data_IF_890359231054
#
_entry.id   IF_890359231054
#
_cell.length_a   1.000
_cell.length_b   1.000
_cell.length_c   1.000
_cell.angle_alpha   90.00
_cell.angle_beta   90.00
_cell.angle_gamma   90.00
#
_symmetry.space_group_name_H-M   'P 1'
#
loop_
_entity.id
_entity.type
_entity.pdbx_description
1 polymer ?
#
# COMPACT_ATOMS: atom_id res chain seq x y z
N UNK A 1 14.10 9.52 -2.49
CA UNK A 1 12.77 9.60 -2.02
C UNK A 1 12.88 10.09 -0.39
N UNK A 2 12.36 10.73 -0.65
CA UNK A 2 12.12 11.33 1.03
C UNK A 2 11.06 9.94 2.12
N UNK A 3 11.67 10.16 3.28
CA UNK A 3 11.06 8.92 3.83
C UNK A 3 9.47 9.23 4.61
N UNK A 4 8.86 10.19 4.46
CA UNK A 4 7.50 10.36 4.25
C UNK A 4 6.72 9.65 3.48
N UNK A 5 7.46 9.91 1.93
CA UNK A 5 7.03 9.07 0.59
C UNK A 5 7.09 7.46 0.94
N UNK A 6 8.05 6.82 1.52
CA UNK A 6 8.36 5.54 1.30
C UNK A 6 7.60 5.13 2.45
N UNK A 7 7.16 5.63 3.57
CA UNK A 7 5.96 5.36 4.55
C UNK A 7 4.54 5.18 3.86
N UNK A 8 4.49 6.22 2.76
CA UNK A 8 3.29 6.53 2.60
C UNK A 8 2.74 5.12 1.01
N UNK A 9 4.38 4.72 0.25
CA UNK A 9 4.38 3.88 -0.42
C UNK A 9 4.34 2.38 0.16
N UNK A 10 5.23 1.90 1.19
CA UNK A 10 4.55 0.90 2.41
C UNK A 10 3.25 0.80 2.62
N UNK A 11 2.17 1.71 3.11
CA UNK A 11 0.98 2.26 3.44
C UNK A 11 0.06 1.67 2.18
N UNK A 12 0.25 1.62 0.99
CA UNK A 12 -0.60 1.49 0.22
C UNK A 12 -1.54 2.50 0.16
N UNK A 13 -2.29 3.14 1.10
CA UNK A 13 -3.58 4.19 1.34
C UNK A 13 -2.85 5.18 2.19
N UNK A 14 -3.93 6.21 2.07
CA UNK A 14 -3.40 7.59 3.17
C UNK A 14 -4.66 7.79 3.29
N UNK A 15 -4.89 7.34 4.98
CA UNK A 15 -6.88 7.84 5.50
C UNK A 15 -6.80 9.45 5.21
N UNK A 16 -7.55 9.80 4.66
CA UNK A 16 -8.23 11.47 4.60
C UNK A 16 -9.43 11.63 5.66
N UNK A 17 -8.83 12.34 7.55
CA UNK A 17 -8.95 12.10 8.33
C UNK A 17 -10.04 13.81 8.90
N UNK A 18 -11.21 14.20 8.98
CA UNK A 18 -11.63 15.07 9.45
C UNK A 18 -12.08 15.16 10.97
N UNK A 19 -11.23 15.99 11.89
CA UNK A 19 -11.24 15.70 13.35
C UNK A 19 -12.06 17.11 13.48
N UNK A 20 -13.43 17.17 14.69
CA UNK A 20 -14.30 18.15 14.14
C UNK A 20 -13.49 18.18 15.96
N UNK A 21 -13.11 17.12 17.12
CA UNK A 21 -12.55 17.14 18.30
C UNK A 21 -11.12 16.57 18.19
N UNK A 22 -10.22 17.00 18.86
CA UNK A 22 -9.04 16.96 18.88
C UNK A 22 -8.77 15.24 20.17
N UNK A 23 -9.77 15.25 20.63
CA UNK A 23 -9.79 13.77 21.68
C UNK A 23 -10.00 12.73 20.82
N UNK A 24 -10.31 12.87 19.70
CA UNK A 24 -10.35 11.66 18.63
C UNK A 24 -9.36 11.30 17.81
N UNK A 25 -8.45 12.03 17.84
CA UNK A 25 -6.87 11.90 17.63
C UNK A 25 -6.21 10.58 17.57
N UNK A 26 -6.13 10.65 18.97
CA UNK A 26 -5.31 9.79 19.58
C UNK A 26 -6.11 8.10 19.27
N UNK A 27 -7.28 7.57 19.68
CA UNK A 27 -7.98 6.74 19.33
C UNK A 27 -8.17 5.97 18.09
N UNK A 28 -8.30 7.27 17.07
CA UNK A 28 -8.49 6.78 15.99
C UNK A 28 -7.08 6.65 15.43
N UNK A 29 -6.13 7.02 15.50
CA UNK A 29 -4.97 6.35 15.22
C UNK A 29 -4.30 5.13 15.84
N UNK A 30 -4.41 4.67 17.01
CA UNK A 30 -5.14 3.29 17.53
C UNK A 30 -5.43 2.22 16.27
N UNK A 31 -6.88 2.47 16.25
CA UNK A 31 -7.32 2.20 14.98
C UNK A 31 -6.57 1.54 14.09
N UNK A 32 -5.98 2.59 13.35
CA UNK A 32 -5.28 3.25 12.08
C UNK A 32 -3.97 1.90 12.35
N UNK A 33 -3.51 2.04 13.66
CA UNK A 33 -2.02 1.09 13.71
C UNK A 33 -2.31 -0.26 14.01
N UNK A 34 -3.43 -0.32 14.66
CA UNK A 34 -3.69 -2.04 14.67
C UNK A 34 -4.27 -2.05 13.40
N UNK A 35 -4.91 -1.81 12.43
CA UNK A 35 -4.87 -2.28 11.09
C UNK A 35 -3.69 -2.31 10.35
N UNK A 36 -2.52 -1.65 10.94
CA UNK A 36 -1.11 -2.00 10.17
C UNK A 36 -1.33 -0.33 8.93
N UNK A 37 -1.84 0.62 9.74
CA UNK A 37 -2.06 2.10 8.82
C UNK A 37 -0.93 2.75 9.70
N UNK A 38 0.05 3.26 9.51
CA UNK A 38 0.71 3.75 10.06
C UNK A 38 0.79 5.51 9.54
N UNK A 39 -0.11 5.82 8.45
CA UNK A 39 -0.26 7.23 8.06
C UNK A 39 -1.44 7.61 8.27
N UNK A 40 -1.65 8.96 8.34
CA UNK A 40 -2.46 9.82 8.37
C UNK A 40 -2.31 11.35 7.69
N UNK A 41 -3.70 11.99 6.78
CA UNK A 41 -3.90 13.04 6.86
C UNK A 41 -5.03 13.78 7.17
N UNK A 42 -5.00 14.43 8.33
CA UNK A 42 -5.23 15.66 9.25
C UNK A 42 -6.04 16.49 8.32
N UNK A 43 -7.01 17.20 7.87
CA UNK A 43 -7.27 17.86 6.93
C UNK A 43 -8.21 19.37 7.87
N UNK A 44 -7.34 20.56 6.93
CA UNK A 44 -7.09 21.70 8.26
C UNK A 44 -8.23 22.31 7.43
N UNK A 45 -9.60 21.67 7.84
CA UNK A 45 -10.98 22.09 7.42
C UNK A 45 -11.85 22.47 8.90
N UNK A 46 -11.57 22.05 9.91
CA UNK A 46 -11.61 22.11 11.50
C UNK A 46 -10.95 22.96 12.34
N UNK A 47 -11.63 23.75 13.45
CA UNK A 47 -10.28 24.46 14.56
C UNK A 47 -9.81 23.41 15.04
N UNK A 48 -9.99 22.68 15.42
CA UNK A 48 -9.29 21.07 15.77
C UNK A 48 -8.37 20.53 15.59
N UNK A 49 -7.85 20.74 14.03
CA UNK A 49 -6.88 19.86 13.06
C UNK A 49 -5.56 20.41 13.82
N UNK A 50 -5.64 21.51 13.73
CA UNK A 50 -3.61 21.74 14.61
C UNK A 50 -3.34 21.05 15.97
N UNK A 51 -4.67 21.09 16.96
CA UNK A 51 -4.79 20.42 17.98
C UNK A 51 -4.56 18.62 17.93
N UNK A 52 -5.32 18.34 17.21
CA UNK A 52 -5.69 16.89 16.95
C UNK A 52 -4.05 16.25 15.97
N UNK A 53 -3.18 17.12 15.13
CA UNK A 53 -2.17 16.83 14.60
C UNK A 53 -0.90 16.66 15.89
N UNK A 54 -0.89 17.95 16.84
CA UNK A 54 -0.23 17.69 18.24
C UNK A 54 -0.51 16.85 19.13
N UNK A 55 -1.56 16.32 19.14
CA UNK A 55 -1.84 15.14 19.96
C UNK A 55 -1.12 13.59 19.86
N UNK A 56 -1.21 13.62 18.17
CA UNK A 56 -0.82 12.68 16.96
C UNK A 56 0.88 12.61 17.42
N UNK A 57 1.36 13.62 16.88
CA UNK A 57 2.64 14.59 17.02
C UNK A 57 3.28 13.73 18.08
N UNK A 58 3.10 13.93 19.27
CA UNK A 58 3.55 13.84 20.76
C UNK A 58 3.24 12.29 21.31
N UNK A 59 1.62 11.79 20.91
CA UNK A 59 1.59 10.43 22.01
C UNK A 59 1.29 9.26 20.87
N UNK A 60 1.85 9.27 20.01
CA UNK A 60 1.64 8.02 18.47
C UNK A 60 3.04 9.08 17.54
N UNK A 61 3.80 8.10 18.42
CA UNK A 61 5.62 8.33 17.81
C UNK A 61 5.86 7.56 16.44
N UNK A 62 4.59 6.47 16.38
CA UNK A 62 4.56 5.18 15.48
C UNK A 62 4.23 5.63 14.12
N UNK A 63 3.08 6.86 14.71
CA UNK A 63 1.90 7.19 13.52
C UNK A 63 2.81 8.36 12.77
N UNK A 64 3.07 8.78 11.10
CA UNK A 64 3.03 9.71 10.85
C UNK A 64 2.14 10.48 10.03
N UNK A 65 1.88 11.66 11.14
CA UNK A 65 0.58 12.59 11.02
C UNK A 65 1.33 13.68 9.66
N UNK A 66 0.72 13.97 8.70
CA UNK A 66 0.50 15.13 8.18
C UNK A 66 -0.55 15.59 8.00
N UNK A 67 -0.93 17.07 7.42
CA UNK A 67 -1.80 17.90 6.91
C UNK A 67 -2.25 18.26 6.06
N UNK A 68 -3.64 18.13 5.73
CA UNK A 68 -4.32 18.27 4.66
C UNK A 68 -5.09 19.44 4.37
N UNK A 69 -5.54 19.79 2.90
CA UNK A 69 -6.28 20.92 2.54
C UNK A 69 -5.65 21.97 3.21
N UNK A 70 -4.22 22.24 3.22
CA UNK A 70 -3.92 23.66 3.61
C UNK A 70 -3.95 24.37 2.07
N UNK A 71 -4.49 25.38 2.33
CA UNK A 71 -4.49 26.86 1.49
C UNK A 71 -3.26 27.74 1.34
N UNK A 72 -2.91 27.89 2.55
CA UNK A 72 -2.24 28.91 3.01
C UNK A 72 -0.91 28.60 3.67
N UNK A 73 0.32 30.03 2.99
CA UNK A 73 1.67 29.79 3.83
C UNK A 73 1.10 29.86 5.50
N UNK A 74 0.27 30.38 6.21
CA UNK A 74 -0.02 30.22 7.74
C UNK A 74 -0.59 29.04 7.63
N UNK A 75 -1.48 28.72 7.12
CA UNK A 75 -2.14 26.90 7.43
C UNK A 75 -0.70 26.46 7.31
N UNK A 76 0.53 26.05 6.27
CA UNK A 76 1.11 25.12 6.28
C UNK A 76 2.50 25.17 7.80
N UNK A 77 3.03 27.11 8.23
CA UNK A 77 3.39 27.28 9.59
C UNK A 77 2.60 26.57 10.66
N UNK A 78 1.22 26.71 10.62
CA UNK A 78 0.67 25.80 12.03
C UNK A 78 0.72 24.51 11.80
N UNK A 79 0.57 23.96 10.53
CA UNK A 79 0.30 22.40 10.71
C UNK A 79 1.73 22.04 11.31
N UNK A 80 3.21 22.30 10.67
CA UNK A 80 4.55 22.16 10.67
C UNK A 80 4.91 22.06 12.55
N UNK A 81 4.32 23.58 12.88
CA UNK A 81 4.36 23.72 13.96
C UNK A 81 3.70 22.60 15.59
N UNK A 82 2.38 22.55 14.60
CA UNK A 82 1.79 21.36 15.28
C UNK A 82 2.79 20.08 15.42
N UNK A 83 3.42 19.69 14.32
CA UNK A 83 4.27 18.44 14.28
C UNK A 83 4.07 17.35 12.38
N UNK A 84 3.04 17.91 11.94
CA UNK A 84 2.44 17.17 10.81
C UNK A 84 4.00 17.51 10.26
N UNK A 85 4.51 16.13 9.51
CA UNK A 85 6.03 15.58 8.94
C UNK A 85 5.48 15.54 7.41
N UNK A 86 4.09 16.14 7.12
CA UNK A 86 4.35 15.95 5.58
C UNK A 86 2.83 17.12 5.47
N UNK A 87 2.65 18.06 3.92
CA UNK A 87 1.76 18.71 3.87
C UNK A 87 0.80 18.20 2.87
N UNK A 88 0.29 18.32 2.63
CA UNK A 88 -1.15 18.12 1.18
C UNK A 88 -1.89 19.06 0.75
N UNK A 89 -2.09 19.87 -0.32
CA UNK A 89 -2.75 20.66 -0.84
C UNK A 89 -3.77 20.16 -1.65
N UNK A 90 -4.99 20.64 -1.65
CA UNK A 90 -6.39 20.02 -2.74
C UNK A 90 -5.60 20.15 -4.44
N UNK A 91 -5.07 21.51 -4.64
CA UNK A 91 -4.88 22.13 -6.07
C UNK A 91 -3.23 22.60 -5.63
N UNK A 92 -2.64 23.19 -7.07
CA UNK A 92 -1.59 23.38 -6.91
C UNK A 92 -0.92 24.90 -6.26
N UNK A 93 -0.67 25.37 -5.19
CA UNK A 93 -0.22 26.96 -4.90
C UNK A 93 0.85 27.24 -4.81
N UNK A 94 1.55 27.86 -5.53
CA UNK A 94 2.61 28.32 -5.73
C UNK A 94 3.15 28.96 -4.61
N UNK A 95 2.46 29.31 -3.92
CA UNK A 95 3.10 30.42 -2.67
C UNK A 95 3.23 28.82 -1.01
N UNK A 96 2.59 28.29 -1.30
CA UNK A 96 2.87 26.91 -0.64
C UNK A 96 3.43 26.56 -1.11
N UNK A 97 3.73 26.00 -1.91
CA UNK A 97 4.96 25.30 -2.65
C UNK A 97 6.27 25.80 -2.55
N UNK A 98 6.64 26.92 -2.78
CA UNK A 98 7.65 27.80 -2.56
C UNK A 98 8.12 27.70 -0.86
N UNK A 99 7.24 28.22 -0.15
CA UNK A 99 7.33 27.93 1.11
C UNK A 99 7.68 26.89 2.08
N UNK A 100 6.99 25.50 1.55
CA UNK A 100 7.36 23.72 1.18
C UNK A 100 8.88 23.65 0.86
N UNK A 101 8.84 24.25 0.01
CA UNK A 101 10.57 23.72 -0.97
C UNK A 101 11.73 24.61 0.55
N UNK A 102 11.68 26.14 0.43
CA UNK A 102 12.71 26.79 1.31
C UNK A 102 12.98 26.09 2.73
N UNK A 103 11.79 25.79 2.68
CA UNK A 103 11.98 25.01 4.57
C UNK A 103 12.34 23.56 4.77
N UNK A 104 12.12 22.85 3.29
CA UNK A 104 12.56 21.67 3.26
C UNK A 104 10.99 20.31 3.67
N UNK A 105 9.99 21.21 3.65
CA UNK A 105 9.08 20.51 4.68
C UNK A 105 8.36 19.43 2.91
N UNK A 106 8.64 18.04 3.13
CA UNK A 106 7.73 17.40 2.00
C UNK A 106 6.23 17.93 2.06
N UNK A 107 5.82 17.99 0.41
CA UNK A 107 4.58 18.34 0.02
C UNK A 107 4.36 17.64 -1.07
N UNK A 108 3.11 17.42 -0.67
CA UNK A 108 2.39 16.80 -1.86
C UNK A 108 1.14 17.23 -2.73
N UNK A 109 1.46 18.40 -3.41
CA UNK A 109 1.10 19.71 -4.30
C UNK A 109 -0.68 18.58 -4.83
N UNK A 110 -1.72 19.18 -4.58
CA UNK A 110 -2.91 18.81 -5.57
C UNK A 110 -2.69 19.10 -7.21
N UNK A 111 -3.11 18.40 -8.23
CA UNK A 111 -3.27 18.87 -9.54
C UNK A 111 -4.20 17.94 -9.88
N UNK A 112 -4.99 18.28 -10.86
CA UNK A 112 -5.99 17.54 -11.61
C UNK A 112 -5.38 17.51 -13.67
N UNK A 113 -4.57 18.28 -13.64
CA UNK A 113 -4.47 18.42 -15.67
C UNK A 113 -2.96 18.62 -15.87
N UNK A 114 -3.02 18.46 -16.99
CA UNK A 114 -1.52 18.37 -17.62
C UNK A 114 -0.71 19.67 -17.37
N UNK A 115 -0.80 20.48 -17.19
CA UNK A 115 -0.37 22.04 -16.69
C UNK A 115 -0.23 22.27 -15.52
N UNK A 116 -0.84 21.63 -14.79
CA UNK A 116 -0.43 22.00 -12.57
C UNK A 116 0.92 20.68 -12.80
N UNK A 117 0.53 19.69 -13.46
CA UNK A 117 1.82 18.16 -13.24
C UNK A 117 3.28 19.22 -14.02
N UNK A 118 3.04 20.03 -15.29
CA UNK A 118 4.17 20.38 -15.53
C UNK A 118 4.60 21.86 -14.52
N UNK A 119 3.52 22.31 -14.15
CA UNK A 119 4.04 23.49 -12.82
C UNK A 119 4.24 22.97 -11.72
N UNK A 120 3.92 22.03 -11.08
CA UNK A 120 4.23 21.25 -9.89
C UNK A 120 5.79 20.70 -9.97
N UNK A 121 6.18 19.84 -11.29
CA UNK A 121 7.42 19.28 -12.11
C UNK A 121 8.90 20.21 -12.11
N UNK A 122 8.07 21.40 -12.59
CA UNK A 122 8.92 22.94 -12.94
C UNK A 122 9.17 23.16 -11.28
N UNK A 123 8.59 22.78 -10.22
CA UNK A 123 9.32 23.61 -9.06
C UNK A 123 9.87 22.38 -8.16
N UNK A 124 10.00 21.19 -8.61
CA UNK A 124 10.85 20.02 -8.31
C UNK A 124 10.44 18.71 -7.84
N UNK A 125 8.63 19.11 -7.82
CA UNK A 125 7.25 17.93 -7.09
C UNK A 125 7.38 17.15 -8.01
N UNK A 126 7.47 15.61 -7.79
CA UNK A 126 7.26 14.61 -8.22
C UNK A 126 6.28 13.84 -8.16
N UNK A 127 5.73 13.81 -6.47
CA UNK A 127 4.57 13.14 -6.01
C UNK A 127 3.66 14.25 -5.91
N UNK A 128 2.70 13.87 -6.47
CA UNK A 128 1.83 14.85 -6.88
C UNK A 128 0.55 13.95 -6.00
N UNK A 129 -0.64 15.03 -5.34
CA UNK A 129 -1.77 14.48 -5.30
C UNK A 129 -2.96 14.41 -6.18
N UNK A 130 -3.59 13.81 -6.78
CA UNK A 130 -4.63 13.54 -7.97
C UNK A 130 -6.01 14.14 -7.53
N UNK A 131 -6.67 14.86 -7.53
CA UNK A 131 -7.64 15.34 -6.80
C UNK A 131 -8.75 16.34 -8.28
N UNK A 132 -9.93 16.10 -7.59
CA UNK A 132 -10.82 15.38 -7.47
C UNK A 132 -10.94 13.67 -8.58
N UNK A 133 -9.80 12.89 -7.82
CA UNK A 133 -9.73 11.58 -8.96
C UNK A 133 -10.79 10.99 -9.71
N UNK A 134 -11.98 10.43 -9.62
CA UNK A 134 -12.84 9.60 -10.45
C UNK A 134 -13.60 11.13 -11.42
N UNK A 135 -13.83 11.64 -11.12
CA UNK A 135 -14.15 13.27 -11.80
C UNK A 135 -12.94 14.07 -12.97
N UNK A 136 -11.75 14.32 -11.93
CA UNK A 136 -10.92 14.15 -13.50
C UNK A 136 -10.41 13.10 -14.82
N UNK A 137 -11.40 11.75 -14.39
CA UNK A 137 -10.81 10.74 -15.11
C UNK A 137 -10.50 10.06 -14.85
N UNK A 138 -10.36 9.64 -13.66
CA UNK A 138 -9.79 8.16 -13.02
C UNK A 138 -8.63 7.80 -13.51
N UNK A 139 -8.29 6.49 -13.31
CA UNK A 139 -7.62 5.34 -13.79
C UNK A 139 -6.79 5.89 -15.17
N UNK A 140 -7.72 6.02 -15.87
CA UNK A 140 -7.39 6.58 -17.59
C UNK A 140 -6.72 7.95 -17.71
N UNK A 141 -7.14 8.39 -16.81
CA UNK A 141 -6.68 10.19 -17.11
C UNK A 141 -5.10 10.01 -16.21
N UNK A 142 -4.83 9.43 -15.11
CA UNK A 142 -3.10 8.32 -14.60
C UNK A 142 -2.90 7.71 -15.71
N UNK A 143 -2.92 6.96 -16.62
CA UNK A 143 -2.57 6.19 -17.49
C UNK A 143 -1.68 6.80 -18.46
N UNK A 144 -2.62 8.05 -19.00
CA UNK A 144 -2.98 9.18 -19.67
C UNK A 144 -1.42 9.92 -19.51
N UNK A 145 -1.17 10.79 -18.32
CA UNK A 145 -0.29 11.30 -17.47
C UNK A 145 1.01 10.81 -17.69
N UNK A 146 0.77 9.76 -17.13
CA UNK A 146 2.11 8.68 -17.26
C UNK A 146 2.67 8.56 -18.30
N UNK A 147 2.34 8.94 -19.71
CA UNK A 147 2.78 8.85 -20.95
C UNK A 147 3.95 10.00 -21.14
N UNK A 148 3.76 10.70 -21.60
CA UNK A 148 4.30 12.10 -20.61
C UNK A 148 5.21 12.64 -19.90
N UNK A 149 4.88 12.04 -18.68
CA UNK A 149 5.33 12.88 -16.69
C UNK A 149 5.89 11.36 -16.43
N UNK A 150 7.00 10.64 -16.92
CA UNK A 150 7.19 9.32 -16.37
C UNK A 150 7.87 9.55 -15.17
N UNK A 151 8.84 10.59 -14.51
CA UNK A 151 8.65 11.27 -13.45
C UNK A 151 7.69 11.45 -12.52
N UNK A 152 6.27 11.53 -12.72
CA UNK A 152 5.50 11.70 -11.78
C UNK A 152 4.90 10.57 -11.27
N UNK A 153 4.43 10.83 -10.04
CA UNK A 153 3.69 9.63 -8.99
C UNK A 153 2.73 10.59 -8.42
N UNK A 154 1.39 9.56 -8.09
CA UNK A 154 -0.05 10.33 -7.80
C UNK A 154 -0.55 9.47 -6.78
N UNK A 155 -1.10 10.70 -5.90
CA UNK A 155 -2.02 10.16 -4.61
C UNK A 155 -3.42 10.59 -5.26
N UNK A 156 -3.82 8.96 -5.90
CA UNK A 156 -5.73 9.86 -6.04
C UNK A 156 -5.89 9.55 -4.66
N UNK A 157 -6.99 10.96 -4.92
CA UNK A 157 -8.19 10.68 -3.89
C UNK A 157 -9.30 11.84 -4.41
N UNK A 158 -10.28 11.76 -3.99
CA UNK A 158 -11.60 12.02 -4.14
C UNK A 158 -12.30 10.43 -5.01
N UNK A 159 -12.79 10.01 -4.50
CA UNK A 159 -13.89 8.99 -5.45
C UNK A 159 -13.36 7.13 -5.59
N UNK A 160 -12.30 7.05 -4.51
CA UNK A 160 -11.47 6.02 -4.46
C UNK A 160 -12.31 5.28 -3.19
N UNK A 161 -12.23 3.71 -3.31
CA UNK A 161 -12.81 3.14 -2.15
C UNK A 161 -12.45 1.59 -2.45
N UNK A 162 -13.12 0.79 -1.70
CA UNK A 162 -12.67 -0.56 -2.15
C UNK A 162 -12.90 -1.24 -3.63
N UNK A 163 -13.89 -0.74 -4.15
CA UNK A 163 -14.49 -1.22 -5.16
C UNK A 163 -13.28 -0.97 -6.32
N UNK A 164 -12.54 -0.15 -6.82
CA UNK A 164 -11.67 0.60 -7.23
C UNK A 164 -10.46 0.75 -6.67
N UNK A 165 -9.95 0.44 -5.32
CA UNK A 165 -8.75 0.50 -5.09
C UNK A 165 -7.44 -0.09 -5.79
N UNK A 166 -7.46 -1.61 -5.82
CA UNK A 166 -6.29 -1.99 -6.66
C UNK A 166 -6.50 -1.66 -8.05
N UNK A 167 -7.57 -1.07 -8.93
CA UNK A 167 -7.39 -0.27 -9.91
C UNK A 167 -6.35 0.78 -10.66
N UNK A 168 -6.21 1.78 -9.41
CA UNK A 168 -5.20 2.68 -9.13
C UNK A 168 -4.28 2.15 -8.85
N UNK A 169 -3.96 1.32 -7.95
CA UNK A 169 -2.45 0.44 -7.05
C UNK A 169 -1.52 -0.31 -8.17
N UNK A 170 -2.69 -0.95 -8.89
CA UNK A 170 -2.10 -1.43 -10.26
C UNK A 170 -0.77 -0.41 -11.40
N UNK A 171 -1.40 0.95 -11.33
CA UNK A 171 -0.63 1.35 -11.69
C UNK A 171 0.69 1.88 -11.28
N UNK A 172 2.00 1.85 -11.92
CA UNK A 172 3.15 2.36 -11.53
C UNK A 172 3.47 3.65 -11.13
N UNK A 173 2.76 4.76 -12.11
CA UNK A 173 2.45 5.80 -11.37
C UNK A 173 2.07 6.55 -10.25
N UNK A 174 1.29 5.12 -9.39
CA UNK A 174 0.37 5.90 -8.02
C UNK A 174 1.20 5.00 -6.97
N UNK A 175 1.16 6.18 -6.36
CA UNK A 175 2.14 6.12 -5.04
C UNK A 175 1.08 5.75 -3.80
N UNK A 176 0.25 5.76 -3.79
CA UNK A 176 -1.01 5.17 -2.90
C UNK A 176 -2.26 6.01 -2.73
N UNK A 177 -3.15 5.37 -2.25
CA UNK A 177 -4.68 5.80 -2.49
C UNK A 177 -5.30 6.20 -1.19
N UNK A 178 -5.53 7.78 -1.45
CA UNK A 178 -5.93 8.68 -0.72
C UNK A 178 -7.52 8.90 -0.81
N UNK A 179 -7.95 8.80 1.01
CA UNK A 179 -9.66 8.49 0.90
C UNK A 179 -10.04 8.76 2.41
N UNK A 180 -10.95 9.11 2.23
CA UNK A 180 -12.04 9.15 3.80
C UNK A 180 -12.68 8.03 4.03
N UNK A 181 -12.88 6.70 3.16
CA UNK A 181 -13.77 5.46 3.05
C UNK A 181 -12.70 4.54 4.09
N UNK A 182 -11.49 5.17 4.54
CA UNK A 182 -10.78 4.37 5.68
C UNK A 182 -11.58 4.87 7.13
N UNK A 183 -11.68 6.03 7.14
CA UNK A 183 -11.67 6.93 7.99
C UNK A 183 -12.84 7.57 8.31
N UNK A 184 -14.53 7.03 7.96
CA UNK A 184 -15.88 8.06 7.66
C UNK A 184 -15.94 9.12 8.75
N UNK A 185 -16.04 10.40 8.54
CA UNK A 185 -16.55 11.81 9.23
C UNK A 185 -17.33 10.79 10.55
N UNK A 186 -18.83 10.43 10.47
CA UNK A 186 -19.51 9.87 10.75
C UNK A 186 -18.72 8.69 12.39
N UNK A 187 -18.35 8.20 11.65
CA UNK A 187 -17.65 6.90 12.64
C UNK A 187 -16.61 7.70 13.46
N UNK A 188 -15.56 8.43 12.90
CA UNK A 188 -14.82 9.60 13.88
C UNK A 188 -15.52 10.48 15.02
N UNK A 189 -16.56 10.91 14.72
CA UNK A 189 -17.62 11.61 15.30
C UNK A 189 -18.08 11.04 16.44
N UNK A 190 -18.57 9.61 16.00
CA UNK A 190 -19.08 8.74 17.12
C UNK A 190 -18.45 8.25 17.85
N UNK A 191 -17.13 8.23 17.65
CA UNK A 191 -15.91 6.93 18.60
C UNK A 191 -16.13 5.94 18.17
N UNK A 192 -16.61 5.75 17.08
CA UNK A 192 -16.37 3.83 16.45
C UNK A 192 -15.29 3.41 15.84
N UNK A 193 -14.20 3.61 16.59
CA UNK A 193 -13.32 3.34 16.12
C UNK A 193 -12.72 2.01 15.90
N UNK A 194 -13.27 1.14 16.78
CA UNK A 194 -13.46 -0.76 16.58
C UNK A 194 -13.64 -0.74 14.96
N UNK A 195 -14.85 0.17 14.52
CA UNK A 195 -15.60 -0.31 13.11
C UNK A 195 -14.27 0.36 12.12
N UNK A 196 -13.73 1.57 12.34
CA UNK A 196 -12.63 1.92 11.78
C UNK A 196 -11.45 1.03 11.75
N UNK A 197 -11.04 0.17 12.76
CA UNK A 197 -10.17 -0.47 12.44
C UNK A 197 -10.53 -2.05 11.50
N UNK A 198 -12.01 -2.39 11.53
CA UNK A 198 -12.13 -3.00 10.61
C UNK A 198 -12.28 -3.02 9.32
N UNK A 199 -12.79 -1.61 9.18
CA UNK A 199 -12.68 -0.89 7.84
C UNK A 199 -11.49 -0.78 7.27
N UNK A 200 -10.70 -0.87 8.20
CA UNK A 200 -9.03 -0.77 7.41
C UNK A 200 -8.44 -1.89 7.53
N UNK A 201 -8.99 -2.73 8.13
CA UNK A 201 -8.27 -4.57 7.61
C UNK A 201 -8.87 -5.17 6.42
N UNK A 202 -9.97 -4.65 6.51
CA UNK A 202 -10.79 -5.07 5.00
C UNK A 202 -10.13 -4.25 4.27
N UNK A 203 -9.23 -3.33 3.83
CA UNK A 203 -8.81 -2.50 2.88
C UNK A 203 -7.70 -3.03 2.44
N UNK A 204 -6.88 -2.79 3.91
CA UNK A 204 -5.73 -4.17 3.74
C UNK A 204 -5.65 -5.37 3.01
N UNK A 205 -6.77 -6.10 3.35
CA UNK A 205 -6.79 -7.43 2.95
C UNK A 205 -7.27 -7.57 1.08
N UNK A 206 -8.06 -6.21 0.83
CA UNK A 206 -8.59 -6.20 -0.42
C UNK A 206 -7.45 -5.38 -1.10
N UNK A 207 -6.65 -4.76 -0.61
CA UNK A 207 -5.31 -4.18 -1.17
C UNK A 207 -4.27 -5.33 -1.83
N UNK A 208 -4.00 -6.55 -0.67
CA UNK A 208 -3.10 -7.43 -1.51
C UNK A 208 -4.08 -8.52 -1.91
N UNK A 209 -5.27 -9.01 -1.87
CA UNK A 209 -5.51 -9.61 -2.43
C UNK A 209 -5.03 -11.44 -2.39
N UNK A 210 -4.85 -11.84 -1.09
CA UNK A 210 -4.36 -13.05 -1.07
C UNK A 210 -4.88 -14.63 -1.50
N UNK A 211 -3.89 -15.09 -2.27
CA UNK A 211 -5.12 -16.11 -3.04
C UNK A 211 -3.85 -17.66 -3.13
N UNK A 212 -4.35 -18.67 -2.60
CA UNK A 212 -3.25 -19.43 -2.94
C UNK A 212 -3.43 -19.94 -4.41
N UNK A 213 -2.49 -19.95 -4.91
CA UNK A 213 -1.59 -19.82 -6.32
C UNK A 213 -1.21 -21.69 -6.46
N UNK A 214 -0.91 -22.67 -5.91
CA UNK A 214 -0.67 -23.46 -6.30
C UNK A 214 0.22 -24.05 -4.67
N UNK A 215 0.27 -25.41 -5.29
CA UNK A 215 0.34 -26.00 -3.53
C UNK A 215 1.58 -26.68 -4.33
N UNK A 216 3.08 -26.59 -3.71
CA UNK A 216 4.04 -27.11 -3.88
C UNK A 216 3.83 -28.80 -3.03
N UNK A 217 4.40 -29.83 -3.63
CA UNK A 217 4.99 -31.18 -2.94
C UNK A 217 6.25 -31.55 -2.98
N UNK A 218 6.60 -32.07 -1.69
CA UNK A 218 7.95 -32.20 -1.59
C UNK A 218 7.87 -33.48 -2.31
N UNK A 219 8.92 -34.31 -3.19
CA UNK A 219 9.17 -35.28 -3.38
C UNK A 219 10.55 -35.85 -3.14
N UNK A 220 11.17 -37.26 -3.09
CA UNK A 220 12.38 -37.58 -2.77
C UNK A 220 13.25 -38.34 -4.38
N UNK A 221 12.34 -37.42 -5.67
CA UNK A 221 13.33 -37.29 -6.98
C UNK A 221 12.51 -37.58 -8.23
N UNK A 222 13.06 -37.15 -8.52
CA UNK A 222 12.60 -36.19 -10.55
C UNK A 222 11.76 -37.82 -10.43
N UNK A 223 11.83 -38.57 -10.70
CA UNK A 223 11.09 -39.83 -11.38
C UNK A 223 9.83 -39.58 -10.19
N UNK A 224 9.91 -39.74 -9.30
CA UNK A 224 8.73 -40.04 -7.94
C UNK A 224 7.55 -38.39 -8.66
N UNK A 225 8.20 -36.75 -8.67
CA UNK A 225 7.66 -35.40 -9.13
C UNK A 225 6.67 -36.10 -10.57
N UNK A 226 7.91 -36.71 -11.56
CA UNK A 226 6.75 -36.99 -12.86
C UNK A 226 5.89 -38.11 -12.66
N UNK A 227 5.79 -38.84 -11.86
CA UNK A 227 4.92 -39.61 -11.38
C UNK A 227 3.52 -39.23 -11.10
N UNK A 228 3.81 -38.18 -10.31
CA UNK A 228 2.87 -37.65 -8.83
C UNK A 228 1.87 -36.46 -10.27
N UNK A 229 3.17 -35.77 -10.98
CA UNK A 229 2.57 -35.18 -11.96
C UNK A 229 1.56 -35.55 -13.16
N UNK A 230 2.05 -37.08 -13.63
CA UNK A 230 1.05 -37.36 -14.64
C UNK A 230 -0.48 -37.91 -13.38
N UNK A 231 0.07 -38.37 -11.98
CA UNK A 231 -1.20 -38.61 -11.54
C UNK A 231 -2.13 -37.88 -11.60
N UNK A 232 -2.04 -36.57 -11.55
CA UNK A 232 -3.00 -35.66 -11.28
C UNK A 232 -3.45 -34.97 -12.99
N UNK A 233 -2.57 -35.16 -13.64
CA UNK A 233 -3.27 -35.03 -15.34
C UNK A 233 -4.15 -36.38 -15.79
N UNK A 234 -3.98 -37.27 -15.22
CA UNK A 234 -5.07 -38.17 -15.45
C UNK A 234 -6.56 -38.07 -14.40
N UNK A 235 -5.99 -37.60 -13.27
CA UNK A 235 -7.44 -37.60 -12.38
C UNK A 235 -8.12 -36.03 -13.02
N UNK A 236 -7.19 -35.18 -13.03
CA UNK A 236 -8.20 -33.35 -12.96
C UNK A 236 -7.85 -32.80 -14.34
N UNK A 237 -7.01 -33.66 -15.14
CA UNK A 237 -6.53 -32.83 -16.60
C UNK A 237 -5.61 -31.68 -16.33
N UNK A 238 -4.63 -31.91 -15.37
CA UNK A 238 -3.64 -31.22 -15.19
C UNK A 238 -2.82 -31.39 -15.88
N UNK A 239 -2.19 -30.81 -17.56
CA UNK A 239 -1.40 -31.04 -18.15
C UNK A 239 -0.13 -30.29 -17.17
N UNK A 240 1.10 -31.93 -17.34
CA UNK A 240 2.31 -31.78 -16.67
C UNK A 240 3.26 -30.53 -17.81
N UNK A 241 4.22 -30.04 -17.49
CA UNK A 241 5.40 -29.31 -17.56
C UNK A 241 6.36 -29.60 -16.95
N UNK A 242 7.69 -29.94 -17.44
CA UNK A 242 8.94 -30.38 -16.80
C UNK A 242 9.13 -29.01 -16.64
N UNK A 243 10.30 -28.71 -15.47
CA UNK A 243 11.51 -27.60 -14.96
C UNK A 243 12.24 -28.22 -14.72
N UNK A 244 13.62 -27.36 -14.47
CA UNK A 244 14.59 -28.06 -13.85
C UNK A 244 14.75 -28.13 -12.59
N UNK A 245 13.76 -27.55 -11.74
CA UNK A 245 13.60 -27.92 -10.40
C UNK A 245 12.18 -28.77 -9.73
N UNK A 246 11.13 -28.39 -10.94
CA UNK A 246 10.16 -29.34 -10.81
C UNK A 246 9.46 -29.93 -11.49
N UNK A 247 8.38 -30.52 -11.28
CA UNK A 247 7.16 -30.78 -12.28
C UNK A 247 6.18 -29.84 -12.09
N UNK A 248 5.27 -28.94 -12.94
CA UNK A 248 3.99 -28.59 -12.92
C UNK A 248 2.97 -29.26 -13.15
N UNK A 249 2.35 -29.54 -12.55
CA UNK A 249 0.64 -30.34 -12.71
C UNK A 249 -0.17 -28.84 -12.96
N UNK A 250 -0.77 -28.34 -14.55
CA UNK A 250 -0.98 -27.07 -14.56
C UNK A 250 -0.42 -25.67 -13.99
N UNK A 251 -1.08 -25.38 -13.50
CA UNK A 251 -0.94 -24.04 -12.22
C UNK A 251 -1.39 -24.53 -11.18
N UNK A 252 -1.61 -25.62 -10.85
CA UNK A 252 -2.13 -25.92 -9.07
C UNK A 252 -1.44 -26.44 -8.33
N UNK A 253 -0.58 -27.58 -8.96
CA UNK A 253 0.65 -28.28 -8.32
C UNK A 253 2.22 -27.69 -8.52
N UNK A 254 3.23 -28.12 -7.61
CA UNK A 254 4.76 -27.71 -8.22
C UNK A 254 4.73 -29.20 -7.49
N UNK A 255 5.52 -30.12 -7.98
CA UNK A 255 5.72 -31.37 -7.84
C UNK A 255 7.34 -31.14 -7.82
N UNK A 256 8.45 -31.06 -7.02
CA UNK A 256 9.90 -29.96 -6.33
C UNK A 256 10.76 -31.42 -5.91
N UNK A 257 11.18 -31.71 -7.58
CA UNK A 257 11.89 -32.92 -7.27
C UNK A 257 13.21 -33.26 -6.55
N UNK A 258 13.87 -32.18 -5.27
CA UNK A 258 14.36 -31.73 -4.44
C UNK A 258 13.97 -31.22 -3.24
N UNK A 259 13.78 -32.07 -2.01
CA UNK A 259 13.09 -31.01 -0.92
C UNK A 259 13.51 -29.87 -0.56
N UNK A 260 12.90 -28.93 -0.15
CA UNK A 260 13.13 -27.42 0.04
C UNK A 260 12.93 -27.39 1.63
N UNK A 261 12.03 -26.34 1.60
CA UNK A 261 11.80 -26.07 2.81
C UNK A 261 9.72 -27.01 3.16
N UNK A 262 9.68 -26.79 4.29
CA UNK A 262 8.26 -26.99 4.72
C UNK A 262 8.57 -29.16 4.58
N UNK A 263 8.02 -29.71 5.97
CA UNK A 263 8.09 -31.23 5.76
C UNK A 263 7.53 -31.79 4.28
N UNK A 264 5.90 -30.73 4.01
CA UNK A 264 5.08 -31.34 2.86
C UNK A 264 5.31 -30.78 1.63
N UNK A 265 6.59 -29.61 1.62
CA UNK A 265 6.05 -28.72 0.77
C UNK A 265 5.76 -27.43 1.23
N UNK A 266 5.17 -26.53 0.21
CA UNK A 266 4.99 -25.16 0.46
C UNK A 266 3.39 -24.78 -0.17
N UNK A 267 2.86 -23.81 0.53
CA UNK A 267 1.46 -23.29 0.51
C UNK A 267 2.14 -21.59 -0.89
N UNK A 268 1.98 -21.68 -1.75
CA UNK A 268 2.17 -20.42 -2.65
C UNK A 268 0.73 -19.58 -2.64
N UNK A 269 1.24 -18.11 -1.98
CA UNK A 269 0.00 -17.18 -1.64
C UNK A 269 0.40 -16.00 -2.48
N UNK A 270 -0.41 -15.96 -3.65
CA UNK A 270 -0.12 -14.88 -4.67
C UNK A 270 -0.88 -13.66 -3.99
N UNK A 271 0.13 -12.27 -4.14
CA UNK A 271 -0.80 -11.13 -3.44
C UNK A 271 -0.51 -9.81 -4.90
N UNK A 272 -1.21 -8.98 -5.08
CA UNK A 272 -1.22 -8.11 -6.12
C UNK A 272 0.14 -7.23 -6.07
N UNK A 273 0.50 -7.15 -4.79
CA UNK A 273 1.64 -5.97 -4.40
C UNK A 273 2.59 -6.50 -2.98
N UNK A 274 3.95 -7.61 -3.84
CA UNK A 274 4.25 -8.62 -2.52
C UNK A 274 5.18 -7.48 -1.90
N UNK A 275 5.66 -6.53 -2.18
CA UNK A 275 6.78 -6.04 -1.37
C UNK A 275 5.76 -4.91 -0.04
N UNK A 276 4.33 -4.29 -0.71
CA UNK A 276 3.36 -3.65 0.43
C UNK A 276 3.20 -4.94 1.17
N UNK A 277 3.24 -6.20 1.16
CA UNK A 277 2.38 -7.01 1.66
C UNK A 277 3.47 -7.09 2.64
N UNK A 278 4.53 -7.66 2.54
CA UNK A 278 6.14 -7.91 3.15
C UNK A 278 6.35 -6.56 4.36
N UNK A 279 5.90 -5.36 3.66
CA UNK A 279 6.35 -4.76 4.77
C UNK A 279 4.83 -4.90 6.03
N UNK A 280 3.76 -4.87 5.61
CA UNK A 280 2.90 -5.03 6.57
C UNK A 280 2.86 -6.09 7.40
N UNK A 281 3.22 -7.40 6.86
CA UNK A 281 3.26 -8.82 7.50
C UNK A 281 5.03 -8.54 8.68
N UNK A 282 5.59 -7.76 8.28
CA UNK A 282 6.99 -7.40 8.88
C UNK A 282 6.12 -6.63 9.96
N UNK A 283 5.61 -5.44 10.03
CA UNK A 283 4.95 -4.82 11.01
C UNK A 283 4.26 -5.33 11.77
N UNK A 284 3.90 -6.50 11.46
CA UNK A 284 2.85 -7.50 12.11
C UNK A 284 3.42 -9.10 12.88
N UNK A 285 5.10 -9.18 12.98
CA UNK A 285 5.93 -10.27 13.52
C UNK A 285 5.89 -11.15 12.67
N UNK A 286 6.02 -10.93 11.62
CA UNK A 286 6.18 -12.21 10.64
C UNK A 286 7.36 -11.50 9.88
N UNK A 287 8.04 -12.75 10.30
CA UNK A 287 9.38 -12.73 9.60
C UNK A 287 9.76 -13.37 8.60
N UNK A 288 10.78 -13.36 7.48
CA UNK A 288 10.53 -13.67 6.14
C UNK A 288 12.69 -14.17 6.29
N UNK A 289 12.35 -15.25 5.21
CA UNK A 289 13.40 -16.21 4.94
C UNK A 289 14.28 -15.56 3.87
N UNK A 290 15.64 -15.07 3.89
CA UNK A 290 16.46 -14.87 2.70
C UNK A 290 16.85 -16.15 2.32
N UNK A 291 17.13 -17.22 2.56
CA UNK A 291 17.04 -18.31 1.16
C UNK A 291 16.13 -18.50 0.34
N UNK A 292 14.77 -18.26 0.94
CA UNK A 292 13.34 -18.00 0.29
C UNK A 292 13.48 -16.70 -1.15
N UNK A 293 14.12 -15.53 -0.58
CA UNK A 293 13.99 -14.71 -1.37
C UNK A 293 14.42 -14.84 -3.32
N UNK A 294 13.07 -14.22 -3.72
CA UNK A 294 13.42 -14.72 -5.40
C UNK A 294 12.94 -13.41 -6.08
N UNK A 295 14.27 -12.97 -6.36
CA UNK A 295 14.17 -11.49 -7.23
C UNK A 295 13.99 -11.97 -8.77
N UNK A 296 13.69 -10.63 -9.63
CA UNK A 296 13.76 -10.32 -11.33
C UNK A 296 13.88 -8.58 -11.23
N UNK A 297 14.20 -8.78 -13.01
CA UNK A 297 14.21 -7.10 -12.81
C UNK A 297 13.18 -6.03 -12.59
N UNK A 298 11.88 -6.48 -12.33
CA UNK A 298 10.95 -5.76 -11.61
C UNK A 298 10.79 -5.68 -9.92
N UNK A 299 11.42 -6.29 -9.45
CA UNK A 299 11.52 -6.60 -7.61
C UNK A 299 11.25 -8.24 -7.53
N UNK A 300 10.46 -8.21 -6.49
CA UNK A 300 10.38 -9.45 -5.75
C UNK A 300 9.70 -10.14 -6.31
N UNK A 301 9.64 -11.75 -6.44
CA UNK A 301 8.60 -12.45 -7.13
C UNK A 301 8.34 -13.33 -5.95
N UNK A 302 9.21 -13.69 -5.20
CA UNK A 302 8.75 -14.88 -4.32
C UNK A 302 9.57 -14.75 -2.87
N UNK A 303 9.00 -14.69 -1.52
CA UNK A 303 9.78 -14.76 -0.51
C UNK A 303 8.83 -15.61 0.16
N UNK A 304 9.29 -16.42 1.44
CA UNK A 304 9.32 -17.46 1.87
C UNK A 304 9.02 -16.83 3.54
N UNK A 305 8.17 -17.41 4.17
CA UNK A 305 7.97 -16.61 5.32
C UNK A 305 8.64 -17.75 6.88
N UNK A 306 8.89 -17.02 7.67
CA UNK A 306 9.73 -17.84 8.53
C UNK A 306 8.54 -19.25 8.97
N UNK A 307 7.36 -18.89 9.52
CA UNK A 307 6.45 -19.43 10.14
C UNK A 307 6.34 -20.95 8.73
N UNK A 308 5.76 -21.86 9.76
CA UNK A 308 5.07 -23.05 8.75
C UNK A 308 3.74 -23.45 9.24
N UNK A 309 2.90 -23.90 8.46
CA UNK A 309 1.20 -24.05 8.67
C UNK A 309 1.00 -25.77 8.32
N UNK A 310 0.79 -26.42 9.11
CA UNK A 310 0.74 -27.61 9.15
C UNK A 310 1.89 -28.68 8.50
N UNK A 311 3.14 -28.37 8.39
CA UNK A 311 4.48 -28.73 7.97
C UNK A 311 4.71 -28.45 6.96
N UNK A 312 3.66 -27.70 5.94
CA UNK A 312 3.72 -26.22 4.89
C UNK A 312 4.47 -25.08 5.35
N UNK A 313 5.78 -24.76 4.13
CA UNK A 313 5.79 -24.03 4.32
C UNK A 313 5.31 -22.95 3.29
N UNK A 314 5.19 -21.14 4.05
CA UNK A 314 4.40 -20.58 2.84
C UNK A 314 5.82 -19.45 2.40
N UNK A 315 5.14 -19.48 1.35
CA UNK A 315 5.81 -18.15 0.58
C UNK A 315 4.83 -16.89 0.02
N UNK A 316 4.75 -16.21 -0.06
CA UNK A 316 4.05 -14.92 -0.83
C UNK A 316 5.03 -14.89 -2.43
N UNK A 317 4.08 -14.73 -3.32
CA UNK A 317 4.40 -14.70 -4.52
C UNK A 317 3.45 -13.29 -5.35
N UNK A 318 4.74 -12.48 -6.20
CA UNK A 318 3.75 -12.18 -6.84
C UNK A 318 3.12 -11.98 -8.10
N UNK A 319 1.59 -11.72 -8.10
CA UNK A 319 0.64 -12.06 -9.15
C UNK A 319 1.48 -11.54 -10.73
N UNK A 320 1.49 -12.24 -11.56
CA UNK A 320 1.64 -12.62 -12.79
C UNK A 320 0.62 -10.92 -13.91
#
# INVERSE_FOLDING_TARGET
>A
MHECTKRLYAAGMLPVAVIGDARHAVPLCDALLAAGIDVIEVTFRTEAAAQAVAAIASERPGMLPGAGTILSVDQAEAAVRAGARFLVTPGFSPAVAAWCKNHEIPLYPGVSTATEVEQALAMGFTDLKFFPAEQSGGVGALRALGGPYQQARFIPTGGVGLHNLNAYLSLPNVLCCGGSFLVPAGLVEAGRFDEIETLCRAAVQTMFDPQLCHVGMNCAGAQEAEQRAKALDRLFGFAPRELPGAWFAGSAAELVKKPFLGAHGHLAIAVNHIERAMAWYQAHGVAFREEGLVMDGAGVVAVYLQEEVGGFAIHLRRRD
#
